data_IF_694296093697
#
_entry.id   IF_694296093697
#
_cell.length_a   1.000
_cell.length_b   1.000
_cell.length_c   1.000
_cell.angle_alpha   90.00
_cell.angle_beta   90.00
_cell.angle_gamma   90.00
#
_symmetry.space_group_name_H-M   'P 1'
#
loop_
_entity.id
_entity.type
_entity.pdbx_description
1 polymer ?
#
# COMPACT_ATOMS: atom_id res chain seq x y z
N UNK A 1 -29.16 63.55 -23.29
CA UNK A 1 -29.81 62.56 -23.22
C UNK A 1 -29.96 61.37 -23.76
N UNK A 2 -29.30 60.49 -22.99
CA UNK A 2 -28.70 59.06 -23.58
C UNK A 2 -28.39 58.50 -22.12
N UNK A 3 -29.63 57.85 -21.75
CA UNK A 3 -28.92 57.02 -20.47
C UNK A 3 -29.93 55.77 -20.20
N UNK A 4 -30.64 55.44 -21.36
CA UNK A 4 -32.26 54.30 -21.18
C UNK A 4 -31.58 52.79 -21.78
N UNK A 5 -30.21 52.61 -22.61
CA UNK A 5 -29.57 51.65 -23.20
C UNK A 5 -28.33 50.64 -22.39
N UNK A 6 -28.73 50.78 -21.24
CA UNK A 6 -27.25 50.00 -20.52
C UNK A 6 -27.93 49.27 -19.70
N UNK A 7 -29.37 49.59 -19.18
CA UNK A 7 -30.33 48.54 -18.07
C UNK A 7 -30.72 47.33 -18.96
N UNK A 8 -30.42 47.17 -20.21
CA UNK A 8 -31.49 45.92 -20.77
C UNK A 8 -30.24 44.87 -21.14
N UNK A 9 -29.50 44.66 -20.92
CA UNK A 9 -28.12 43.76 -21.40
C UNK A 9 -27.92 43.00 -19.63
N UNK A 10 -27.87 43.99 -18.90
CA UNK A 10 -27.06 42.93 -17.55
C UNK A 10 -28.39 42.01 -16.77
N UNK A 11 -29.89 42.29 -17.53
CA UNK A 11 -30.54 41.60 -16.70
C UNK A 11 -31.23 40.15 -17.36
N UNK A 12 -30.02 40.22 -18.92
CA UNK A 12 -30.53 38.86 -19.68
C UNK A 12 -29.10 37.95 -18.93
N UNK A 13 -28.16 38.89 -18.63
CA UNK A 13 -27.27 37.49 -18.04
C UNK A 13 -27.08 37.19 -16.38
N UNK A 14 -28.30 37.32 -15.97
CA UNK A 14 -28.59 37.41 -14.77
C UNK A 14 -29.30 35.96 -14.43
N UNK A 15 -29.94 35.73 -15.62
CA UNK A 15 -31.23 34.79 -15.32
C UNK A 15 -30.84 33.47 -16.21
N UNK A 16 -29.47 33.44 -16.37
CA UNK A 16 -29.00 32.33 -16.68
C UNK A 16 -27.61 31.55 -16.12
N UNK A 17 -28.29 31.58 -14.33
CA UNK A 17 -28.21 30.64 -13.29
C UNK A 17 -28.99 29.53 -13.31
N UNK A 18 -28.48 28.28 -14.70
CA UNK A 18 -29.00 27.39 -14.96
C UNK A 18 -28.19 26.32 -13.42
N UNK A 19 -29.37 25.95 -12.91
CA UNK A 19 -29.30 25.29 -11.92
C UNK A 19 -28.44 24.16 -12.49
N UNK A 20 -26.91 23.71 -11.95
CA UNK A 20 -26.56 22.83 -12.41
C UNK A 20 -26.29 21.85 -11.20
N UNK A 21 -27.61 20.89 -11.43
CA UNK A 21 -27.95 19.77 -10.17
C UNK A 21 -26.27 19.72 -9.70
N UNK A 22 -26.15 20.04 -8.54
CA UNK A 22 -25.17 19.60 -7.84
C UNK A 22 -25.44 18.08 -7.29
N UNK A 23 -24.39 17.44 -8.41
CA UNK A 23 -24.37 16.01 -8.10
C UNK A 23 -23.47 15.92 -7.28
N UNK A 24 -23.91 15.69 -5.65
CA UNK A 24 -23.65 15.64 -4.39
C UNK A 24 -22.93 14.18 -5.09
N UNK A 25 -21.09 14.40 -5.15
CA UNK A 25 -20.50 13.26 -5.75
C UNK A 25 -21.21 12.21 -3.68
N UNK A 26 -21.61 11.29 -4.47
CA UNK A 26 -22.21 10.12 -2.97
C UNK A 26 -20.22 9.55 -3.08
N UNK A 27 -19.34 10.18 -2.65
CA UNK A 27 -18.22 9.70 -1.78
C UNK A 27 -18.79 8.68 -0.49
N UNK A 28 -18.91 7.05 -1.47
CA UNK A 28 -19.20 5.99 -0.92
C UNK A 28 -18.17 6.13 0.19
N UNK A 29 -18.03 6.22 1.29
CA UNK A 29 -17.06 6.29 2.53
C UNK A 29 -16.56 4.86 3.12
N UNK A 30 -17.19 3.30 2.43
CA UNK A 30 -16.94 2.09 2.82
C UNK A 30 -17.57 1.60 1.23
N UNK A 31 -16.37 0.69 0.61
CA UNK A 31 -16.35 0.30 -0.85
C UNK A 31 -16.46 -1.44 -0.38
N UNK A 32 -17.41 -2.34 -0.86
CA UNK A 32 -16.77 -3.78 -0.77
C UNK A 32 -16.25 -4.63 -1.42
N UNK A 33 -15.62 -5.22 -0.89
CA UNK A 33 -14.67 -6.34 -2.07
C UNK A 33 -15.52 -7.64 -1.68
N UNK A 34 -15.79 -8.27 -2.34
CA UNK A 34 -16.72 -9.41 -2.71
C UNK A 34 -15.88 -10.82 -2.82
N UNK A 35 -15.84 -11.93 -2.60
CA UNK A 35 -15.15 -13.46 -3.15
C UNK A 35 -15.77 -14.13 -3.85
N UNK A 36 -15.68 -15.20 -4.95
CA UNK A 36 -16.37 -15.86 -5.27
C UNK A 36 -17.42 -16.33 -4.85
N UNK A 37 -18.66 -16.69 -5.37
CA UNK A 37 -19.91 -17.89 -4.57
C UNK A 37 -19.36 -18.95 -4.26
N UNK A 38 -19.44 -19.30 -3.08
CA UNK A 38 -19.68 -20.85 -3.22
C UNK A 38 -21.14 -21.41 -2.81
N UNK A 39 -21.65 -22.02 -3.79
CA UNK A 39 -23.03 -22.80 -3.87
C UNK A 39 -23.01 -24.60 -3.27
N UNK A 40 -23.40 -24.54 -2.15
CA UNK A 40 -23.20 -26.34 -1.56
C UNK A 40 -24.26 -27.57 -2.65
N UNK A 41 -24.91 -26.73 -3.61
CA UNK A 41 -25.38 -27.51 -4.63
C UNK A 41 -24.20 -27.72 -5.98
N UNK A 42 -23.26 -27.18 -5.87
CA UNK A 42 -22.39 -27.08 -6.84
C UNK A 42 -21.70 -28.56 -6.54
N UNK A 43 -22.35 -29.35 -6.02
CA UNK A 43 -21.16 -30.83 -5.23
C UNK A 43 -19.66 -30.37 -4.87
N UNK A 44 -19.31 -28.82 -4.36
CA UNK A 44 -18.13 -28.74 -3.87
C UNK A 44 -18.15 -28.28 -2.60
N UNK A 45 -17.22 -29.53 -1.61
CA UNK A 45 -17.07 -29.81 -0.49
C UNK A 45 -16.50 -28.78 0.23
N UNK A 46 -15.59 -27.86 -0.44
CA UNK A 46 -14.66 -26.91 -0.33
C UNK A 46 -14.79 -25.64 -0.37
N UNK A 47 -15.34 -25.23 0.69
CA UNK A 47 -15.69 -23.37 0.82
C UNK A 47 -14.36 -22.94 1.25
N UNK A 48 -13.36 -22.27 0.02
CA UNK A 48 -12.23 -21.85 -0.02
C UNK A 48 -12.04 -20.47 -0.64
N UNK A 49 -11.03 -20.04 0.13
CA UNK A 49 -11.14 -18.39 -0.90
C UNK A 49 -9.44 -18.45 -0.79
N UNK A 50 -8.59 -18.24 -1.41
CA UNK A 50 -7.38 -17.15 -1.91
C UNK A 50 -7.31 -15.98 -2.24
N UNK A 51 -6.29 -15.62 -2.51
CA UNK A 51 -5.77 -14.23 -3.51
C UNK A 51 -6.80 -14.56 -5.12
N UNK A 52 -7.05 -15.56 -5.74
CA UNK A 52 -7.54 -15.85 -6.64
C UNK A 52 -9.43 -15.41 -6.91
N UNK A 53 -10.23 -16.53 -5.04
CA UNK A 53 -11.28 -16.24 -4.98
C UNK A 53 -11.72 -15.03 -4.49
N UNK A 54 -10.46 -14.88 -3.73
CA UNK A 54 -10.75 -12.94 -3.41
C UNK A 54 -10.34 -12.16 -3.27
N UNK A 55 -10.58 -10.90 -4.29
CA UNK A 55 -9.87 -9.68 -4.59
C UNK A 55 -9.24 -8.90 -3.44
N UNK A 56 -9.83 -9.04 -2.29
CA UNK A 56 -9.44 -8.36 -1.09
C UNK A 56 -8.07 -9.13 -0.27
N UNK A 57 -7.64 -10.65 -0.48
CA UNK A 57 -6.24 -10.38 -0.51
C UNK A 57 -5.25 -9.91 -0.92
N UNK A 58 -4.18 -10.04 -0.10
CA UNK A 58 -2.63 -9.29 -0.64
C UNK A 58 -2.47 -10.59 -1.63
N UNK A 59 -1.90 -9.64 -2.93
CA UNK A 59 -1.31 -10.09 -4.05
C UNK A 59 -0.47 -9.40 -4.67
N UNK A 60 0.90 -9.76 -5.29
CA UNK A 60 1.54 -9.13 -6.00
C UNK A 60 1.40 -9.92 -7.21
N UNK A 61 0.85 -9.27 -8.36
CA UNK A 61 0.53 -9.53 -9.83
C UNK A 61 1.86 -9.60 -10.41
N UNK A 62 2.97 -8.99 -10.44
CA UNK A 62 4.36 -9.29 -10.99
C UNK A 62 4.85 -10.37 -10.75
N UNK A 63 4.57 -10.71 -9.14
CA UNK A 63 5.65 -12.28 -8.64
C UNK A 63 4.85 -13.20 -8.47
N UNK A 64 3.73 -13.01 -8.96
CA UNK A 64 2.37 -13.92 -9.01
C UNK A 64 2.70 -14.43 -7.01
N UNK A 65 2.61 -13.67 -5.94
CA UNK A 65 2.12 -13.69 -4.55
C UNK A 65 1.40 -13.94 -3.74
N UNK A 66 1.04 -14.42 -3.20
CA UNK A 66 -0.29 -14.60 -2.31
C UNK A 66 0.34 -14.93 -0.86
N UNK A 67 -0.29 -15.01 0.07
CA UNK A 67 0.06 -14.88 1.41
C UNK A 67 -1.52 -15.46 2.00
N UNK A 68 -2.45 -15.04 1.95
CA UNK A 68 -3.76 -15.24 2.51
C UNK A 68 -4.64 -16.22 2.13
N UNK A 69 -5.32 -16.83 2.97
CA UNK A 69 -6.27 -17.98 2.56
C UNK A 69 -7.59 -17.87 3.78
N UNK A 70 -8.40 -18.39 3.44
CA UNK A 70 -9.87 -18.45 3.87
C UNK A 70 -10.70 -19.59 3.74
N UNK A 71 -10.63 -20.40 4.99
CA UNK A 71 -11.79 -21.36 4.44
C UNK A 71 -12.26 -22.11 5.56
N UNK A 72 -13.57 -22.76 5.29
CA UNK A 72 -14.06 -23.61 6.47
C UNK A 72 -13.10 -25.16 6.32
N UNK A 73 -13.75 -25.71 7.47
CA UNK A 73 -12.75 -27.18 8.20
C UNK A 73 -13.79 -28.11 7.45
N UNK A 74 -15.01 -28.00 7.31
CA UNK A 74 -15.53 -28.71 7.29
C UNK A 74 -16.89 -27.85 6.41
N UNK A 75 -17.97 -28.98 5.57
CA UNK A 75 -18.98 -27.90 4.81
C UNK A 75 -19.39 -27.29 5.30
N UNK A 76 -19.96 -25.81 4.99
CA UNK A 76 -20.41 -24.85 5.87
C UNK A 76 -21.89 -25.47 6.32
N UNK A 77 -22.48 -25.04 7.62
CA UNK A 77 -23.58 -25.59 8.02
C UNK A 77 -24.14 -23.85 8.43
N UNK A 78 -25.04 -24.07 8.35
CA UNK A 78 -26.24 -23.05 9.10
C UNK A 78 -26.16 -22.51 10.32
N UNK A 79 -25.47 -23.58 11.35
CA UNK A 79 -25.81 -23.03 12.68
C UNK A 79 -23.81 -23.92 13.40
N UNK A 80 -23.45 -22.95 14.38
CA UNK A 80 -22.21 -23.25 14.99
C UNK A 80 -21.14 -23.64 14.15
N UNK A 81 -20.75 -22.51 14.33
CA UNK A 81 -19.76 -21.82 12.65
C UNK A 81 -18.38 -21.84 13.84
N UNK A 82 -18.26 -22.21 15.07
CA UNK A 82 -17.19 -22.30 15.87
C UNK A 82 -15.98 -23.04 15.86
N UNK A 83 -14.82 -22.52 15.68
CA UNK A 83 -13.63 -23.56 14.99
C UNK A 83 -13.92 -24.28 13.73
N UNK A 84 -14.81 -23.47 13.05
CA UNK A 84 -14.87 -24.64 11.65
C UNK A 84 -14.22 -23.40 10.74
N UNK A 85 -14.07 -22.08 11.14
CA UNK A 85 -13.52 -21.25 9.88
C UNK A 85 -11.44 -21.01 10.29
N UNK A 86 -10.71 -21.11 9.24
CA UNK A 86 -9.50 -21.22 9.45
C UNK A 86 -9.16 -19.99 8.56
N UNK A 87 -8.81 -18.74 9.10
CA UNK A 87 -7.94 -18.04 8.75
C UNK A 87 -6.38 -18.09 8.59
N UNK A 88 -5.87 -18.06 7.37
CA UNK A 88 -4.45 -18.41 7.58
C UNK A 88 -3.43 -17.24 6.69
N UNK A 89 -2.33 -16.99 7.09
CA UNK A 89 -1.54 -16.10 6.48
C UNK A 89 -0.32 -16.56 6.09
N UNK A 90 0.66 -16.32 6.01
CA UNK A 90 2.02 -16.57 5.82
C UNK A 90 2.94 -15.47 5.45
N UNK A 91 4.58 -15.59 5.22
CA UNK A 91 5.91 -14.60 5.04
C UNK A 91 5.69 -15.42 3.49
N UNK A 92 5.95 -14.07 2.68
CA UNK A 92 6.59 -14.72 1.16
C UNK A 92 7.56 -13.20 1.12
N UNK A 93 8.90 -13.54 0.88
CA UNK A 93 9.51 -13.35 -0.05
C UNK A 93 9.14 -12.24 -1.29
N UNK A 94 9.66 -11.19 -1.36
CA UNK A 94 9.51 -9.97 -2.59
C UNK A 94 11.00 -9.57 -2.71
N UNK A 95 11.66 -9.43 -3.52
CA UNK A 95 12.84 -8.87 -3.95
C UNK A 95 12.78 -7.56 -4.38
N UNK A 96 13.98 -6.68 -3.10
CA UNK A 96 14.28 -5.64 -3.44
C UNK A 96 14.49 -4.92 -4.77
N UNK A 97 13.59 -3.43 -5.26
CA UNK A 97 14.13 -3.59 -6.57
C UNK A 97 15.45 -2.77 -6.89
N UNK A 98 16.37 -2.79 -5.86
CA UNK A 98 18.19 -2.57 -6.43
C UNK A 98 18.55 -3.69 -6.66
N UNK A 99 18.01 -4.89 -6.31
CA UNK A 99 18.46 -6.30 -6.55
C UNK A 99 17.88 -6.45 -7.90
N UNK A 100 16.42 -6.08 -8.44
CA UNK A 100 15.69 -6.61 -9.53
C UNK A 100 16.64 -5.50 -10.51
N UNK A 101 16.94 -4.16 -10.45
CA UNK A 101 17.42 -3.79 -11.39
C UNK A 101 19.14 -3.82 -11.32
N UNK A 102 20.34 -3.59 -10.54
CA UNK A 102 21.44 -3.35 -10.17
C UNK A 102 22.09 -4.80 -9.71
N UNK A 103 21.28 -6.12 -9.70
CA UNK A 103 21.77 -7.43 -9.08
C UNK A 103 22.72 -6.79 -7.36
N UNK A 104 22.28 -6.21 -6.95
CA UNK A 104 23.11 -5.84 -5.56
C UNK A 104 22.29 -6.07 -4.28
N UNK A 105 22.83 -6.81 -3.24
CA UNK A 105 22.46 -6.79 -1.92
C UNK A 105 21.82 -5.92 -1.13
N UNK A 106 20.76 -5.90 0.08
CA UNK A 106 20.76 -5.35 0.56
C UNK A 106 21.29 -5.72 2.23
N UNK A 107 22.31 -4.46 2.91
CA UNK A 107 22.86 -5.01 3.90
C UNK A 107 22.20 -4.72 5.39
N UNK A 108 21.73 -5.33 6.25
CA UNK A 108 21.14 -5.00 7.21
C UNK A 108 22.30 -4.25 8.24
N UNK A 109 21.62 -3.48 9.16
CA UNK A 109 22.78 -2.81 10.14
C UNK A 109 23.59 -4.10 11.08
N UNK A 110 23.19 -5.21 11.19
CA UNK A 110 23.87 -6.23 11.56
C UNK A 110 25.05 -6.70 10.31
N UNK A 111 24.70 -6.40 9.53
CA UNK A 111 25.76 -6.97 8.22
C UNK A 111 25.53 -8.01 7.25
N UNK A 112 24.20 -8.03 7.62
CA UNK A 112 23.48 -9.57 7.05
C UNK A 112 22.77 -9.07 6.00
N UNK A 113 23.32 -9.56 4.72
CA UNK A 113 23.18 -9.34 3.16
C UNK A 113 21.93 -9.95 3.08
N UNK A 114 21.31 -9.59 2.01
CA UNK A 114 19.40 -10.00 2.10
C UNK A 114 19.14 -9.37 0.61
N UNK A 115 18.52 -10.09 -0.71
CA UNK A 115 17.99 -9.91 -2.12
C UNK A 115 16.46 -9.83 -1.87
N UNK A 116 15.77 -9.79 -0.61
CA UNK A 116 14.09 -9.72 -0.42
C UNK A 116 14.23 -9.36 0.63
N UNK A 117 12.75 -9.32 0.97
CA UNK A 117 11.88 -8.44 2.21
C UNK A 117 11.48 -9.24 2.58
N UNK A 118 10.19 -10.00 3.77
CA UNK A 118 9.36 -10.27 4.01
C UNK A 118 8.14 -9.68 4.01
N UNK A 119 7.45 -9.78 3.12
CA UNK A 119 5.54 -9.21 3.24
C UNK A 119 4.73 -10.14 3.57
N UNK A 120 3.58 -9.88 4.60
CA UNK A 120 2.74 -11.00 4.97
C UNK A 120 1.55 -9.71 4.31
N UNK A 121 0.07 -10.76 4.16
CA UNK A 121 -0.82 -10.09 3.77
C UNK A 121 -1.68 -10.48 5.23
N UNK A 122 -2.53 -9.04 5.57
CA UNK A 122 -3.01 -9.33 7.23
C UNK A 122 -4.58 -8.47 7.24
N UNK A 123 -5.26 -9.33 7.04
CA UNK A 123 -6.71 -8.65 6.96
C UNK A 123 -7.28 -7.83 5.58
N UNK A 124 -6.47 -8.68 4.56
CA UNK A 124 -6.59 -8.00 3.14
C UNK A 124 -5.80 -6.57 3.07
N UNK A 125 -4.67 -6.36 4.21
CA UNK A 125 -3.59 -5.29 4.24
C UNK A 125 -2.40 -5.80 3.50
N UNK A 126 -1.41 -5.25 3.29
CA UNK A 126 0.30 -5.26 2.84
C UNK A 126 0.67 -4.86 4.12
N UNK A 127 1.70 -5.67 4.60
CA UNK A 127 2.44 -5.57 5.62
C UNK A 127 4.19 -6.22 5.61
N UNK A 128 5.04 -5.92 6.11
CA UNK A 128 6.66 -6.33 6.45
C UNK A 128 6.26 -6.87 7.70
N UNK A 129 6.85 -8.22 7.47
CA UNK A 129 7.17 -8.91 8.05
C UNK A 129 8.78 -8.94 9.51
N UNK A 130 8.95 -8.09 10.33
CA UNK A 130 10.19 -7.23 10.80
C UNK A 130 11.42 -8.89 11.29
N UNK A 131 10.69 -9.59 11.23
CA UNK A 131 11.63 -11.05 11.48
C UNK A 131 10.88 -12.04 10.59
N UNK A 132 11.61 -12.36 9.38
CA UNK A 132 11.39 -13.65 8.38
C UNK A 132 11.11 -14.61 9.04
N UNK A 133 11.09 -15.20 9.93
CA UNK A 133 10.69 -16.44 10.98
C UNK A 133 9.55 -16.26 11.51
N UNK A 134 8.75 -15.00 11.55
CA UNK A 134 7.57 -14.69 12.48
C UNK A 134 6.72 -13.57 11.97
N UNK A 135 5.71 -14.40 11.16
CA UNK A 135 4.30 -13.48 10.97
C UNK A 135 3.77 -12.88 11.74
N UNK A 136 4.01 -12.87 13.32
CA UNK A 136 3.08 -12.06 14.14
C UNK A 136 3.63 -11.19 14.23
N UNK A 137 5.13 -10.80 13.87
CA UNK A 137 5.90 -9.27 14.36
C UNK A 137 5.60 -8.64 12.89
N UNK A 138 4.72 -7.69 12.72
CA UNK A 138 4.64 -7.00 11.50
C UNK A 138 4.50 -5.68 11.40
N UNK A 139 5.16 -4.72 10.88
CA UNK A 139 5.06 -3.52 10.23
C UNK A 139 4.70 -2.69 9.58
N UNK A 140 3.80 -1.47 9.19
CA UNK A 140 3.79 -0.75 8.05
C UNK A 140 4.95 -0.55 7.01
N UNK A 141 5.02 -0.93 5.84
CA UNK A 141 5.80 -0.16 4.72
C UNK A 141 5.66 1.24 4.76
N UNK A 142 7.19 2.02 5.29
CA UNK A 142 6.88 3.36 5.22
C UNK A 142 6.92 4.07 3.31
N UNK A 143 7.77 3.31 2.84
CA UNK A 143 8.38 4.01 1.86
C UNK A 143 8.90 2.80 0.82
N UNK A 144 8.43 2.85 -0.18
CA UNK A 144 8.96 1.92 -1.28
C UNK A 144 9.34 2.86 -2.57
N UNK A 145 10.42 2.81 -2.99
CA UNK A 145 11.05 3.78 -4.38
C UNK A 145 11.04 2.24 -5.12
N UNK A 146 10.33 2.76 -6.79
CA UNK A 146 10.55 1.74 -8.06
C UNK A 146 12.22 1.73 -8.39
N UNK A 147 12.09 1.04 -9.15
CA UNK A 147 13.70 0.87 -9.44
C UNK A 147 14.12 1.94 -10.60
N UNK A 148 13.29 2.42 -11.07
CA UNK A 148 13.63 3.74 -11.82
C UNK A 148 14.13 5.42 -10.94
N UNK A 149 13.01 5.35 -9.95
CA UNK A 149 13.34 6.09 -8.93
C UNK A 149 14.47 6.80 -8.26
N UNK A 150 14.80 7.84 -8.13
CA UNK A 150 16.25 8.12 -7.54
C UNK A 150 15.53 9.72 -6.74
N UNK A 151 16.56 9.73 -5.52
CA UNK A 151 16.05 10.64 -4.71
C UNK A 151 17.34 11.44 -4.49
N UNK A 152 17.87 12.65 -5.15
CA UNK A 152 19.16 13.09 -4.79
C UNK A 152 18.63 14.13 -3.85
N UNK A 153 19.86 14.43 -2.74
CA UNK A 153 19.45 15.52 -1.36
C UNK A 153 21.24 15.50 -1.62
N UNK A 154 21.31 17.52 -1.00
CA UNK A 154 22.50 17.92 -0.86
C UNK A 154 22.55 18.04 0.95
N UNK A 155 23.60 18.83 1.54
CA UNK A 155 23.83 19.19 2.68
C UNK A 155 22.65 19.73 3.13
N UNK A 156 21.92 19.32 4.12
CA UNK A 156 21.28 20.38 4.89
C UNK A 156 19.49 19.60 4.49
N UNK A 157 18.99 19.38 3.44
CA UNK A 157 18.09 18.92 2.89
C UNK A 157 17.83 18.09 3.57
N UNK A 158 16.10 17.56 3.76
CA UNK A 158 15.71 16.59 4.28
C UNK A 158 14.59 15.64 3.78
N UNK A 159 14.77 14.77 3.98
CA UNK A 159 13.42 13.64 2.92
C UNK A 159 12.28 13.06 3.85
N UNK A 160 11.28 13.63 3.95
CA UNK A 160 10.53 12.72 4.84
C UNK A 160 9.80 11.38 3.67
N UNK A 161 10.17 9.93 4.52
CA UNK A 161 9.71 9.07 4.16
C UNK A 161 8.52 8.22 4.32
N UNK A 162 7.83 9.27 4.83
CA UNK A 162 6.37 9.20 5.34
C UNK A 162 6.52 8.42 6.61
N UNK A 163 5.14 8.22 7.57
CA UNK A 163 5.31 7.71 8.70
C UNK A 163 5.82 8.57 9.82
N UNK A 164 6.12 9.47 9.47
CA UNK A 164 6.84 10.53 10.37
C UNK A 164 8.56 10.10 10.73
N UNK A 165 8.62 9.37 9.88
CA UNK A 165 10.51 9.33 9.46
C UNK A 165 10.92 10.08 8.57
N UNK A 166 12.07 10.77 8.92
CA UNK A 166 12.72 11.84 7.92
C UNK A 166 14.40 11.60 8.03
N UNK A 167 14.74 11.61 6.63
CA UNK A 167 16.38 11.53 6.57
C UNK A 167 16.88 13.24 6.24
N UNK A 168 17.65 13.32 7.49
CA UNK A 168 18.29 14.86 7.13
C UNK A 168 20.12 14.65 6.73
N UNK A 169 20.39 15.19 5.56
CA UNK A 169 21.79 15.25 5.24
C UNK A 169 22.58 16.00 6.28
N UNK A 170 23.30 15.44 6.67
CA UNK A 170 24.39 16.56 7.52
C UNK A 170 25.69 17.09 6.90
N UNK A 171 26.22 16.29 6.48
CA UNK A 171 27.80 16.59 5.52
C UNK A 171 27.97 15.66 4.57
N UNK A 172 28.81 16.01 3.74
CA UNK A 172 29.25 14.62 2.63
C UNK A 172 30.72 15.51 2.53
N UNK A 173 31.44 14.43 2.64
CA UNK A 173 33.32 15.03 1.99
C UNK A 173 33.02 13.72 0.95
N UNK A 174 33.38 15.13 -0.23
CA UNK A 174 33.63 14.63 -1.46
C UNK A 174 35.24 14.21 -1.62
N UNK A 175 36.33 14.75 -1.00
CA UNK A 175 37.86 14.25 -0.84
C UNK A 175 38.26 13.39 -0.14
N UNK A 176 37.80 12.20 0.67
CA UNK A 176 37.89 11.18 0.70
C UNK A 176 37.66 10.20 -0.46
N UNK A 177 38.61 8.64 -0.22
CA UNK A 177 38.24 7.58 -1.07
C UNK A 177 38.12 6.45 -0.12
N UNK A 178 36.82 5.89 0.27
CA UNK A 178 35.76 6.39 -0.45
C UNK A 178 35.18 8.00 -0.12
N UNK A 179 34.25 8.17 -1.01
CA UNK A 179 33.87 9.50 -0.51
C UNK A 179 32.48 9.12 0.55
N UNK A 180 31.95 10.28 1.17
CA UNK A 180 31.66 9.72 2.72
C UNK A 180 30.79 11.21 2.71
N UNK A 181 28.69 10.51 3.14
CA UNK A 181 28.27 11.12 3.54
C UNK A 181 27.51 10.94 5.06
N UNK A 182 27.17 12.22 5.81
CA UNK A 182 27.04 11.70 7.14
C UNK A 182 25.35 12.18 6.97
N UNK A 183 24.40 11.20 7.86
CA UNK A 183 22.86 11.26 7.62
C UNK A 183 22.32 11.42 8.77
N UNK A 184 21.36 12.07 9.06
CA UNK A 184 20.38 11.88 10.88
C UNK A 184 18.87 10.80 10.41
N UNK A 185 18.58 9.70 10.21
CA UNK A 185 17.08 9.14 10.61
C UNK A 185 16.49 9.72 11.71
N UNK A 186 15.69 10.29 11.56
CA UNK A 186 14.27 11.04 12.40
C UNK A 186 13.45 9.96 12.29
N UNK A 187 12.78 9.89 13.98
CA UNK A 187 11.47 9.70 13.84
C UNK A 187 10.35 11.05 14.57
N UNK A 188 9.80 11.24 13.78
CA UNK A 188 8.51 12.41 14.73
C UNK A 188 9.35 13.52 15.53
N UNK A 189 10.41 13.86 14.67
CA UNK A 189 11.67 14.84 15.30
C UNK A 189 12.62 14.42 15.99
N UNK A 190 12.55 13.37 16.45
CA UNK A 190 13.24 12.65 17.26
C UNK A 190 14.61 11.87 16.88
#
# INVERSE_FOLDING_TARGET
MTKKILAVVLAVFMLLVVAFPVSAAVQATKVEVRGSVWNQGDNVSDASWNSQKFAGFYYDLKNNLTTESLRFLATPGRSNLEDTIEYKTGIVPVEFKVKEKEGLYVTNISGTAATTYSVVGWQAEKWIAINPNNVAKIAKLALEMDKEEKKTLTTGETWSLGSGYEININAIDARTTPRQAWFTLKKDGA
#
